data_IF_380014638496
#
_entry.id   IF_380014638496
#
_cell.length_a   1.000
_cell.length_b   1.000
_cell.length_c   1.000
_cell.angle_alpha   90.00
_cell.angle_beta   90.00
_cell.angle_gamma   90.00
#
_symmetry.space_group_name_H-M   'P 1'
#
loop_
_entity.id
_entity.type
_entity.pdbx_description
1 polymer ?
#
# COMPACT_ATOMS: atom_id res chain seq x y z
N UNK A 1 -10.40 10.41 -2.47
CA UNK A 1 -9.85 9.44 -3.05
C UNK A 1 -8.88 8.80 -1.95
N UNK A 2 -8.54 7.42 -1.93
CA UNK A 2 -7.49 7.03 -1.32
C UNK A 2 -6.63 6.07 -1.68
N UNK A 3 -7.13 5.49 -3.24
CA UNK A 3 -6.44 4.44 -3.91
C UNK A 3 -6.87 4.62 -5.20
N UNK A 4 -6.45 4.44 -6.89
CA UNK A 4 -6.65 4.28 -7.48
C UNK A 4 -5.85 4.19 -8.86
N UNK A 5 -5.94 3.85 -9.85
CA UNK A 5 -5.69 3.55 -11.33
C UNK A 5 -6.23 4.53 -12.34
N UNK A 6 -5.14 5.07 -13.28
CA UNK A 6 -5.68 5.84 -14.24
C UNK A 6 -5.77 5.02 -15.46
N UNK A 7 -6.38 5.36 -16.89
CA UNK A 7 -6.01 5.25 -18.00
C UNK A 7 -4.65 4.80 -18.84
N UNK A 8 -3.66 5.74 -17.85
CA UNK A 8 -2.08 5.57 -18.73
C UNK A 8 -2.06 4.31 -17.99
N UNK A 9 -2.43 3.64 -16.67
CA UNK A 9 -2.08 3.18 -15.89
C UNK A 9 -0.96 3.60 -14.91
N UNK A 10 -0.92 4.59 -14.47
CA UNK A 10 -0.29 4.53 -12.82
C UNK A 10 -1.47 4.57 -12.16
N UNK A 11 -0.67 3.76 -11.46
CA UNK A 11 -1.78 3.80 -9.46
C UNK A 11 -1.04 4.46 -8.62
N UNK A 12 -2.02 4.76 -8.09
CA UNK A 12 -1.55 4.97 -6.41
C UNK A 12 -2.14 5.10 -5.21
N UNK A 13 -1.85 5.30 -4.23
CA UNK A 13 -2.44 4.60 -2.94
C UNK A 13 -1.85 5.71 -2.25
N UNK A 14 -2.94 6.64 -0.73
CA UNK A 14 -2.55 7.46 0.20
C UNK A 14 -2.41 6.24 1.94
N UNK A 15 -1.59 6.38 2.10
CA UNK A 15 -1.56 5.87 3.88
C UNK A 15 -1.30 6.94 4.81
N UNK A 16 -1.88 6.35 5.97
CA UNK A 16 -1.87 7.45 7.22
C UNK A 16 -0.22 7.62 8.17
N UNK A 17 0.31 9.03 7.62
CA UNK A 17 2.00 8.93 8.07
C UNK A 17 2.08 9.91 9.13
N UNK A 18 1.00 9.61 10.16
CA UNK A 18 1.18 10.18 11.52
C UNK A 18 2.26 10.40 12.18
N UNK A 19 2.67 11.80 12.63
CA UNK A 19 3.80 12.46 13.53
C UNK A 19 4.99 12.66 12.58
N UNK A 20 5.02 12.57 11.29
CA UNK A 20 6.18 12.65 9.93
C UNK A 20 5.66 13.57 9.20
N UNK A 21 4.38 13.57 8.74
CA UNK A 21 3.61 14.46 7.77
C UNK A 21 3.93 15.75 8.44
N UNK A 22 4.51 17.05 7.42
CA UNK A 22 4.46 18.05 7.72
C UNK A 22 4.28 19.11 6.15
N UNK A 23 3.15 19.66 6.12
CA UNK A 23 2.22 20.36 4.99
C UNK A 23 2.95 21.55 4.54
N UNK A 24 2.99 22.26 3.62
CA UNK A 24 3.06 24.04 3.38
C UNK A 24 1.68 24.54 4.72
N UNK A 25 2.19 25.59 4.88
CA UNK A 25 0.77 26.28 6.06
C UNK A 25 0.93 27.43 4.69
N UNK A 26 0.96 27.51 3.89
CA UNK A 26 0.17 28.55 2.80
C UNK A 26 0.36 28.38 1.23
N UNK A 27 -0.20 28.43 0.46
CA UNK A 27 -0.23 28.40 -0.99
C UNK A 27 1.14 29.20 -1.41
N UNK A 28 1.61 28.72 -2.40
CA UNK A 28 2.55 29.81 -3.19
C UNK A 28 2.33 29.45 -4.77
N UNK A 29 2.70 31.11 -4.98
CA UNK A 29 1.96 31.18 -6.53
C UNK A 29 2.88 30.73 -7.73
N UNK A 30 1.94 30.22 -8.53
CA UNK A 30 2.35 29.99 -9.38
C UNK A 30 2.96 28.53 -9.21
N UNK A 31 2.52 27.60 -8.61
CA UNK A 31 2.42 26.07 -8.45
C UNK A 31 1.22 25.53 -8.08
N UNK A 32 0.86 24.52 -8.44
CA UNK A 32 -0.49 23.46 -8.08
C UNK A 32 -0.64 23.52 -6.49
N UNK A 33 -1.40 24.42 -5.97
CA UNK A 33 -1.94 24.14 -4.08
C UNK A 33 -2.78 23.35 -3.97
N UNK A 34 -2.19 22.05 -3.79
CA UNK A 34 -3.19 20.63 -3.26
C UNK A 34 -3.36 20.39 -1.91
N UNK A 35 -4.40 20.18 -1.44
CA UNK A 35 -4.90 19.37 0.30
C UNK A 35 -4.33 18.23 -0.15
N UNK A 36 -3.75 17.33 1.40
CA UNK A 36 -3.23 16.41 1.06
C UNK A 36 -4.04 15.34 1.13
N UNK A 37 -5.45 15.34 1.11
CA UNK A 37 -6.44 14.16 0.28
C UNK A 37 -7.06 14.92 -0.49
N UNK A 38 -6.62 15.67 -1.47
CA UNK A 38 -6.76 15.70 -3.01
C UNK A 38 -5.67 15.26 -3.59
N UNK A 39 -4.57 15.19 -3.01
CA UNK A 39 -2.92 14.30 -3.87
C UNK A 39 -3.05 13.44 -4.92
N UNK A 40 -4.23 12.70 -3.99
CA UNK A 40 -4.25 11.29 -5.24
C UNK A 40 -5.11 11.75 -6.25
N UNK A 41 -6.18 12.25 -6.40
CA UNK A 41 -6.87 13.05 -7.13
C UNK A 41 -5.76 13.74 -8.29
N UNK A 42 -5.18 14.49 -7.91
CA UNK A 42 -4.07 15.11 -8.48
C UNK A 42 -3.35 14.61 -9.53
N UNK A 43 -2.73 13.70 -8.78
CA UNK A 43 -1.96 12.12 -9.51
C UNK A 43 -2.14 11.82 -10.79
N UNK A 44 -3.33 11.56 -10.24
CA UNK A 44 -4.23 10.31 -11.50
C UNK A 44 -4.82 11.24 -12.42
N UNK A 45 -5.14 12.36 -11.81
CA UNK A 45 -5.54 13.10 -13.23
C UNK A 45 -4.62 13.89 -14.11
N UNK A 46 -3.59 14.00 -13.72
CA UNK A 46 -2.34 15.27 -14.20
C UNK A 46 -1.19 13.72 -14.49
N UNK A 47 -0.47 12.75 -14.09
CA UNK A 47 0.48 12.25 -14.24
C UNK A 47 0.15 11.19 -15.10
N UNK A 48 0.99 10.61 -16.31
CA UNK A 48 1.04 9.32 -16.64
C UNK A 48 2.25 8.56 -16.98
N UNK A 49 2.99 8.41 -15.88
CA UNK A 49 4.00 7.44 -15.44
C UNK A 49 4.54 8.11 -13.71
N UNK A 50 5.17 7.18 -13.32
CA UNK A 50 6.64 7.99 -11.92
C UNK A 50 6.95 8.56 -12.76
N UNK A 51 8.00 8.38 -13.60
CA UNK A 51 9.03 9.68 -14.39
C UNK A 51 8.32 10.92 -14.51
N UNK A 52 7.18 10.77 -15.42
CA UNK A 52 6.22 12.01 -15.28
C UNK A 52 5.97 12.63 -14.27
N UNK A 53 5.16 11.97 -13.46
CA UNK A 53 4.77 12.78 -12.12
C UNK A 53 6.29 13.45 -11.35
N UNK A 54 7.40 12.56 -10.98
CA UNK A 54 8.65 12.88 -10.67
C UNK A 54 8.67 14.58 -11.33
N UNK A 55 8.89 14.65 -12.67
CA UNK A 55 9.09 15.61 -13.27
C UNK A 55 8.12 17.73 -12.83
N UNK A 56 7.02 17.17 -12.24
CA UNK A 56 5.28 17.62 -12.02
C UNK A 56 5.66 18.19 -10.57
N UNK A 57 6.14 17.72 -10.15
CA UNK A 57 7.08 17.69 -8.31
C UNK A 57 7.22 19.08 -7.96
N UNK A 58 8.13 19.84 -8.54
CA UNK A 58 8.84 21.10 -8.35
C UNK A 58 7.65 22.23 -8.55
N UNK A 59 6.58 21.70 -9.61
CA UNK A 59 5.25 22.65 -9.46
C UNK A 59 4.32 22.23 -8.30
N UNK A 60 4.30 20.85 -7.77
CA UNK A 60 3.26 20.99 -6.47
C UNK A 60 3.75 21.30 -5.48
N UNK A 61 2.46 22.23 -4.85
CA UNK A 61 2.73 22.43 -3.27
C UNK A 61 2.06 21.85 -2.21
N UNK A 62 2.24 20.97 -1.63
CA UNK A 62 1.17 20.45 -0.84
C UNK A 62 0.54 21.20 0.61
N UNK A 63 -0.34 21.66 0.75
CA UNK A 63 -0.71 22.90 2.05
C UNK A 63 -2.03 22.10 2.64
N UNK A 64 -1.08 22.24 4.11
CA UNK A 64 -2.20 21.65 5.18
C UNK A 64 -3.36 22.47 4.69
N UNK A 65 -4.79 21.65 4.84
CA UNK A 65 -5.76 22.01 4.84
C UNK A 65 -6.92 20.68 5.54
N UNK A 66 -7.75 21.39 6.30
CA UNK A 66 -8.70 20.61 7.12
C UNK A 66 -9.82 19.66 6.04
N UNK A 67 -9.87 18.32 5.94
CA UNK A 67 -11.17 17.83 5.42
C UNK A 67 -12.57 18.08 6.45
N UNK A 68 -13.24 18.50 6.03
CA UNK A 68 -14.62 19.34 5.98
C UNK A 68 -15.41 18.22 7.02
N UNK A 69 -15.55 17.12 7.00
CA UNK A 69 -15.90 15.75 7.83
C UNK A 69 -14.97 15.88 9.04
N UNK A 70 -13.67 15.85 8.69
CA UNK A 70 -12.68 15.51 9.60
C UNK A 70 -12.35 16.29 10.70
N UNK A 71 -12.35 17.96 10.47
CA UNK A 71 -11.99 18.90 11.16
C UNK A 71 -9.97 19.31 11.48
N UNK A 72 -9.55 18.23 10.74
CA UNK A 72 -7.83 18.27 10.48
C UNK A 72 -7.08 18.16 9.25
N UNK A 73 -6.15 18.34 9.16
CA UNK A 73 -5.50 18.26 7.58
C UNK A 73 -4.75 16.63 7.39
N UNK A 74 -5.49 15.69 7.18
CA UNK A 74 -4.75 14.26 7.40
C UNK A 74 -3.51 14.24 6.56
N UNK A 75 -2.13 13.46 7.92
CA UNK A 75 -1.34 13.17 7.71
C UNK A 75 -1.23 11.93 6.44
N UNK A 76 -0.78 12.29 5.23
CA UNK A 76 -0.54 11.30 4.51
C UNK A 76 0.67 10.66 3.57
N UNK A 77 1.06 10.46 3.10
CA UNK A 77 2.16 9.99 2.18
C UNK A 77 2.08 8.96 1.27
N UNK A 78 2.16 8.62 0.05
CA UNK A 78 2.04 7.95 -0.84
C UNK A 78 2.82 7.02 -1.78
N UNK A 79 2.10 5.69 -1.85
CA UNK A 79 2.84 4.84 -2.73
C UNK A 79 2.27 4.80 -4.47
N UNK A 80 3.78 5.05 -5.17
CA UNK A 80 2.80 5.19 -6.89
C UNK A 80 3.69 4.37 -7.38
N UNK A 81 3.15 3.60 -8.71
CA UNK A 81 3.48 2.53 -9.40
C UNK A 81 2.69 2.94 -10.68
N UNK A 82 3.25 2.36 -11.61
CA UNK A 82 2.79 2.52 -13.51
C UNK A 82 3.19 1.25 -14.14
N UNK A 83 2.76 1.05 -15.35
CA UNK A 83 3.29 0.12 -16.48
C UNK A 83 4.91 -0.70 -17.11
N UNK A 84 5.63 0.36 -16.10
CA UNK A 84 6.83 -0.39 -16.19
C UNK A 84 7.46 -0.87 -15.21
N UNK A 85 6.81 -1.17 -14.14
CA UNK A 85 6.90 -1.73 -13.15
C UNK A 85 7.61 -0.87 -11.87
N UNK A 86 7.99 0.37 -12.44
CA UNK A 86 8.60 1.60 -11.80
C UNK A 86 7.53 2.18 -10.57
N UNK A 87 7.83 1.61 -9.11
CA UNK A 87 7.31 2.68 -7.83
C UNK A 87 8.34 3.33 -7.02
N UNK A 88 7.55 4.12 -6.77
CA UNK A 88 7.95 5.21 -5.39
C UNK A 88 6.92 5.65 -4.56
N UNK A 89 7.91 6.40 -3.54
CA UNK A 89 6.91 7.16 -2.46
C UNK A 89 7.16 8.09 -2.83
N UNK A 90 6.18 9.08 -2.04
CA UNK A 90 6.14 10.72 -1.96
C UNK A 90 5.47 11.30 -0.41
N UNK A 91 6.88 11.37 0.06
CA UNK A 91 6.41 11.88 1.29
C UNK A 91 6.68 13.36 1.46
N UNK A 92 5.95 14.06 2.37
CA UNK A 92 6.25 15.51 2.75
C UNK A 92 6.35 15.92 3.92
N UNK A 93 8.02 15.98 4.41
CA UNK A 93 8.70 16.00 6.31
C UNK A 93 8.77 17.60 6.30
N UNK A 94 9.54 17.31 7.26
CA UNK A 94 9.91 18.91 7.66
C UNK A 94 11.16 20.01 6.97
N UNK A 95 11.38 18.87 5.89
CA UNK A 95 12.31 19.52 5.41
C UNK A 95 11.81 19.61 3.80
N UNK A 96 10.97 18.92 3.55
CA UNK A 96 9.82 19.23 1.98
C UNK A 96 9.05 17.89 1.06
N UNK A 97 9.56 18.22 0.15
CA UNK A 97 8.53 16.83 -0.50
C UNK A 97 9.93 16.01 -0.90
N UNK A 98 9.85 14.43 -0.64
CA UNK A 98 10.18 13.81 -1.15
C UNK A 98 9.82 12.55 -1.96
N UNK A 99 10.46 12.66 -3.43
CA UNK A 99 10.39 11.23 -3.88
C UNK A 99 11.08 10.28 -4.15
N UNK A 100 10.70 9.05 -3.23
CA UNK A 100 12.04 8.54 -3.44
C UNK A 100 11.65 6.86 -3.89
N UNK A 101 12.72 6.66 -4.97
CA UNK A 101 12.30 5.14 -5.62
C UNK A 101 12.39 4.05 -4.47
N UNK A 102 10.98 2.71 -4.46
CA UNK A 102 10.88 2.02 -4.08
C UNK A 102 11.31 0.64 -4.88
N UNK A 103 12.80 0.22 -3.88
CA UNK A 103 13.48 -0.64 -4.89
C UNK A 103 12.51 -2.10 -3.86
N UNK A 104 11.94 -2.04 -3.19
CA UNK A 104 11.20 -3.37 -2.30
C UNK A 104 9.55 -3.07 -2.51
N UNK A 105 9.27 -2.51 -2.91
CA UNK A 105 7.67 -2.31 -3.75
C UNK A 105 7.11 -2.56 -2.54
N UNK A 106 7.01 -2.05 -1.52
CA UNK A 106 6.15 -2.25 -0.16
C UNK A 106 5.99 -0.97 0.94
N UNK A 107 4.97 -0.20 1.06
CA UNK A 107 5.07 0.93 1.98
C UNK A 107 3.98 0.47 3.00
N UNK A 108 4.21 0.72 4.31
CA UNK A 108 3.07 1.00 5.52
C UNK A 108 2.80 2.76 5.97
N UNK A 109 2.43 2.49 6.89
CA UNK A 109 2.66 4.02 7.96
C UNK A 109 3.89 4.73 8.35
N UNK A 110 4.24 5.03 9.45
CA UNK A 110 5.32 5.98 9.98
C UNK A 110 6.11 5.23 10.83
N UNK A 111 7.74 5.14 10.59
CA UNK A 111 8.41 5.86 10.37
C UNK A 111 8.22 6.12 8.77
N UNK A 112 9.38 7.31 8.16
CA UNK A 112 9.49 7.39 7.10
C UNK A 112 9.92 6.08 6.52
N UNK A 113 9.81 6.61 4.89
CA UNK A 113 10.11 5.47 4.37
C UNK A 113 11.91 4.94 4.40
N UNK A 114 12.62 5.97 4.52
CA UNK A 114 13.96 5.45 4.44
C UNK A 114 14.56 5.23 6.08
N UNK A 115 13.78 5.16 7.13
CA UNK A 115 13.51 4.15 8.02
C UNK A 115 13.78 2.83 7.79
N UNK A 116 12.46 2.60 7.13
CA UNK A 116 12.02 1.53 6.88
C UNK A 116 12.72 0.53 6.12
N UNK A 117 13.17 0.75 5.00
CA UNK A 117 14.42 0.78 3.94
C UNK A 117 15.58 0.53 5.09
N UNK A 118 16.32 1.52 6.11
CA UNK A 118 17.42 1.29 6.76
C UNK A 118 16.92 -0.17 7.64
N UNK A 119 15.98 -0.38 8.68
CA UNK A 119 15.32 -1.13 9.36
C UNK A 119 15.29 -2.94 8.47
N UNK A 120 15.28 -3.02 7.52
CA UNK A 120 15.45 -4.11 6.70
C UNK A 120 16.60 -4.92 7.06
N UNK A 121 17.92 -4.25 7.38
CA UNK A 121 19.43 -4.43 7.61
C UNK A 121 19.40 -5.78 8.83
N UNK A 122 17.67 -5.61 9.76
CA UNK A 122 17.85 -6.14 11.24
C UNK A 122 17.44 -7.81 10.76
N UNK A 123 17.14 -7.88 9.70
CA UNK A 123 16.53 -9.02 8.93
C UNK A 123 16.71 -9.51 7.73
N UNK A 124 17.98 -9.60 7.40
CA UNK A 124 18.47 -10.66 6.39
C UNK A 124 19.05 -11.52 6.36
N UNK A 125 18.80 -12.17 7.82
CA UNK A 125 19.35 -13.68 7.95
C UNK A 125 18.06 -14.38 7.56
N UNK A 126 16.28 -13.60 7.18
CA UNK A 126 15.04 -14.20 7.14
C UNK A 126 15.34 -14.89 5.33
N UNK A 127 14.75 -16.03 5.21
CA UNK A 127 14.83 -16.64 4.10
C UNK A 127 13.11 -18.21 4.48
N UNK A 128 13.13 -17.91 3.03
CA UNK A 128 12.20 -19.22 3.02
C UNK A 128 12.62 -20.62 3.05
N UNK A 129 13.86 -21.12 3.06
CA UNK A 129 14.49 -22.72 3.13
C UNK A 129 14.97 -23.03 4.99
N UNK A 130 14.69 -23.87 5.24
CA UNK A 130 15.50 -24.22 6.78
C UNK A 130 16.82 -23.76 6.89
N UNK A 131 17.17 -23.63 8.65
CA UNK A 131 18.00 -22.64 8.77
C UNK A 131 19.31 -24.74 8.92
N UNK A 132 20.30 -24.83 8.85
CA UNK A 132 20.98 -26.01 8.71
C UNK A 132 21.13 -26.35 10.29
N UNK A 133 21.31 -28.04 10.71
CA UNK A 133 21.59 -28.26 12.35
C UNK A 133 22.91 -27.76 12.50
N UNK A 134 23.29 -27.08 13.72
CA UNK A 134 24.36 -27.07 14.54
C UNK A 134 24.19 -28.04 15.41
N UNK A 135 25.71 -28.32 15.21
CA UNK A 135 26.56 -29.26 16.36
C UNK A 135 26.76 -28.48 18.03
N UNK A 136 26.95 -28.75 19.11
CA UNK A 136 27.20 -28.49 20.38
C UNK A 136 27.77 -29.59 21.11
N UNK A 137 29.34 -29.58 20.55
CA UNK A 137 30.28 -30.71 21.32
C UNK A 137 29.49 -32.43 21.21
N UNK A 138 28.92 -32.75 20.29
CA UNK A 138 28.39 -33.87 19.72
C UNK A 138 27.07 -33.99 20.18
N UNK A 139 26.57 -33.22 20.13
CA UNK A 139 24.81 -32.65 20.43
C UNK A 139 24.33 -31.89 19.45
N UNK A 140 23.86 -32.50 18.40
CA UNK A 140 23.38 -32.01 17.00
C UNK A 140 21.93 -31.72 17.38
N UNK A 141 21.62 -30.39 17.07
CA UNK A 141 20.37 -29.30 17.50
C UNK A 141 19.78 -29.18 15.68
N UNK A 142 18.82 -29.89 15.40
CA UNK A 142 18.20 -29.40 14.46
C UNK A 142 16.76 -28.36 14.31
N UNK A 143 16.59 -27.98 13.06
CA UNK A 143 15.19 -27.32 13.08
C UNK A 143 14.01 -28.08 12.90
N UNK A 144 13.11 -28.06 13.20
CA UNK A 144 11.53 -28.15 13.51
C UNK A 144 10.58 -28.59 12.48
N UNK A 145 11.51 -28.49 11.26
CA UNK A 145 10.92 -28.61 9.89
C UNK A 145 10.92 -27.40 9.10
N UNK A 146 10.21 -27.32 8.19
CA UNK A 146 10.35 -26.23 6.76
C UNK A 146 9.48 -24.98 7.79
N UNK A 147 10.08 -23.51 7.00
CA UNK A 147 9.57 -22.34 7.64
C UNK A 147 10.72 -22.22 9.04
N UNK A 148 11.75 -22.92 9.24
CA UNK A 148 12.73 -22.28 10.55
C UNK A 148 13.70 -20.74 10.04
N UNK A 149 13.97 -20.69 8.54
CA UNK A 149 14.17 -19.91 8.10
C UNK A 149 13.63 -18.48 8.11
N UNK A 150 12.02 -18.57 8.66
CA UNK A 150 11.21 -17.31 9.21
C UNK A 150 11.53 -17.28 10.00
N UNK A 151 12.46 -17.72 11.14
CA UNK A 151 12.06 -17.49 12.58
C UNK A 151 12.54 -16.09 12.97
N UNK A 152 12.04 -15.17 14.20
CA UNK A 152 11.34 -13.64 13.67
C UNK A 152 11.35 -12.82 13.05
N UNK A 153 10.40 -13.37 11.98
CA UNK A 153 9.57 -12.40 11.22
C UNK A 153 8.52 -12.01 12.19
N UNK A 154 8.56 -10.32 11.93
CA UNK A 154 7.37 -10.28 12.59
C UNK A 154 5.92 -10.29 12.84
N UNK A 155 5.56 -10.60 13.67
CA UNK A 155 3.60 -11.57 13.59
C UNK A 155 2.95 -10.00 14.19
N UNK A 156 3.37 -8.75 14.75
CA UNK A 156 2.66 -8.02 15.33
C UNK A 156 1.46 -7.15 14.20
N UNK A 157 0.45 -6.29 14.76
CA UNK A 157 0.09 -5.12 13.62
C UNK A 157 1.00 -4.08 13.34
N UNK A 158 1.92 -3.62 13.63
CA UNK A 158 2.27 -2.31 13.96
C UNK A 158 3.11 -2.23 12.19
N UNK A 159 2.71 -1.10 11.79
CA UNK A 159 3.37 -0.59 10.38
C UNK A 159 4.61 -1.11 10.41
N UNK A 160 5.63 -1.11 11.14
CA UNK A 160 7.16 -1.55 11.43
C UNK A 160 6.69 -3.39 10.95
N UNK A 161 6.41 -4.28 11.73
CA UNK A 161 6.28 -5.55 11.36
C UNK A 161 5.63 -5.82 9.99
N UNK A 162 4.57 -4.92 10.04
CA UNK A 162 3.82 -5.09 8.40
C UNK A 162 4.76 -5.00 7.38
N UNK A 163 5.54 -3.76 7.56
CA UNK A 163 6.38 -3.93 6.31
C UNK A 163 7.49 -4.96 6.05
N UNK A 164 8.42 -5.64 7.48
CA UNK A 164 8.93 -6.51 7.02
C UNK A 164 7.96 -7.92 6.73
N UNK A 165 7.17 -8.45 7.05
CA UNK A 165 6.53 -9.06 6.59
C UNK A 165 5.83 -8.91 5.07
N UNK A 166 5.93 -7.88 4.71
CA UNK A 166 4.93 -7.93 3.26
C UNK A 166 6.18 -7.69 2.26
N UNK A 167 7.06 -7.08 2.55
CA UNK A 167 9.13 -7.40 1.71
C UNK A 167 9.43 -9.11 2.00
N UNK A 168 9.00 -9.53 2.77
CA UNK A 168 9.69 -11.18 2.71
C UNK A 168 8.37 -11.83 1.91
N UNK A 169 7.36 -11.73 2.27
CA UNK A 169 6.30 -12.50 1.54
C UNK A 169 6.35 -12.37 -0.20
N UNK A 170 6.42 -10.82 -0.67
CA UNK A 170 6.77 -10.37 -2.10
C UNK A 170 7.41 -10.90 -2.60
N UNK A 171 8.68 -10.75 -1.99
CA UNK A 171 10.29 -11.28 -2.33
C UNK A 171 10.17 -12.79 -2.46
N UNK A 172 9.92 -13.88 -1.66
CA UNK A 172 9.72 -14.99 -1.93
C UNK A 172 8.52 -15.69 -2.23
N UNK A 173 7.66 -15.43 -2.49
CA UNK A 173 6.24 -15.43 -3.37
C UNK A 173 6.63 -16.24 -5.14
N UNK A 174 5.90 -17.05 -4.91
CA UNK A 174 6.38 -17.72 -6.66
C UNK A 174 5.56 -16.24 -7.75
N UNK A 175 6.20 -16.48 -8.76
CA UNK A 175 5.87 -15.95 -9.78
C UNK A 175 4.32 -16.22 -10.55
N UNK A 176 3.51 -16.19 -10.96
CA UNK A 176 1.89 -16.35 -11.32
C UNK A 176 2.37 -16.11 -12.83
N UNK A 177 0.70 -16.27 -13.49
CA UNK A 177 0.66 -15.90 -14.69
C UNK A 177 -0.24 -14.62 -14.41
N UNK A 178 -0.92 -13.83 -15.06
CA UNK A 178 -1.36 -13.03 -15.30
C UNK A 178 -2.62 -13.05 -14.20
N UNK A 179 -3.78 -14.19 -14.81
CA UNK A 179 -4.92 -14.50 -14.57
C UNK A 179 -4.90 -14.88 -12.72
N UNK A 180 -4.14 -15.46 -12.52
CA UNK A 180 -3.47 -15.44 -11.12
C UNK A 180 -3.20 -14.22 -9.87
N UNK A 181 -2.71 -13.30 -10.69
CA UNK A 181 -1.73 -12.60 -9.82
C UNK A 181 -2.62 -11.58 -8.80
N UNK A 182 -3.95 -11.76 -8.91
CA UNK A 182 -4.91 -10.54 -8.00
C UNK A 182 -4.55 -11.61 -7.07
N UNK A 183 -5.46 -12.75 -7.39
CA UNK A 183 -5.17 -14.05 -5.89
C UNK A 183 -3.82 -14.40 -5.12
N UNK A 184 -2.99 -14.25 -6.36
CA UNK A 184 -1.47 -14.12 -5.18
C UNK A 184 -1.54 -13.08 -4.27
N UNK A 185 -1.59 -11.65 -4.99
CA UNK A 185 -1.92 -10.26 -4.37
C UNK A 185 -2.37 -10.70 -2.82
N UNK A 186 -3.73 -11.81 -2.89
CA UNK A 186 -4.48 -11.39 -2.04
C UNK A 186 -3.97 -12.26 -1.29
N UNK A 187 -2.45 -13.39 -1.31
CA UNK A 187 -2.58 -14.18 -0.08
C UNK A 187 -1.11 -13.47 0.13
N UNK A 188 -0.53 -12.57 -0.44
CA UNK A 188 0.55 -11.51 0.13
C UNK A 188 -0.52 -10.70 0.98
N UNK A 189 -1.13 -10.29 0.72
CA UNK A 189 -2.15 -9.15 1.86
C UNK A 189 -2.61 -9.74 2.81
N UNK A 190 -3.56 -10.88 3.08
CA UNK A 190 -4.02 -12.16 4.07
C UNK A 190 -2.80 -11.58 5.26
N UNK A 191 -1.65 -11.41 4.96
CA UNK A 191 -0.72 -11.59 6.10
C UNK A 191 -0.30 -10.36 7.11
N UNK A 192 -0.89 -9.62 6.36
CA UNK A 192 -1.00 -7.87 6.96
C UNK A 192 -2.48 -7.80 7.25
N UNK A 193 -3.76 -8.22 6.90
CA UNK A 193 -4.67 -8.28 6.86
C UNK A 193 -4.95 -7.91 8.92
N UNK A 194 -6.06 -6.89 9.20
CA UNK A 194 -5.78 -7.11 10.57
C UNK A 194 -7.37 -6.68 10.72
N UNK A 195 -8.03 -8.22 11.40
CA UNK A 195 -9.13 -8.02 11.89
C UNK A 195 -9.65 -7.32 12.97
N UNK A 196 -11.05 -7.16 12.84
CA UNK A 196 -11.57 -6.10 14.02
C UNK A 196 -11.37 -6.82 15.26
N UNK A 197 -11.00 -5.73 16.60
CA UNK A 197 -10.54 -5.66 17.82
C UNK A 197 -9.38 -6.09 18.05
N UNK A 198 -8.60 -6.51 17.54
CA UNK A 198 -7.19 -6.79 17.38
C UNK A 198 -6.02 -5.55 17.28
N UNK A 199 -6.66 -4.64 16.50
CA UNK A 199 -5.85 -3.04 17.15
C UNK A 199 -7.10 -1.97 17.71
N UNK A 200 -6.28 -1.50 18.82
CA UNK A 200 -7.69 -0.33 19.35
C UNK A 200 -6.82 0.87 19.32
N UNK A 201 -7.08 1.90 18.71
CA UNK A 201 -6.31 3.17 19.23
C UNK A 201 -6.99 3.86 20.27
N UNK A 202 -6.24 4.91 20.73
CA UNK A 202 -6.33 5.51 22.23
C UNK A 202 -7.21 5.83 22.38
N UNK A 203 -8.36 6.32 21.59
CA UNK A 203 -9.56 6.73 21.88
C UNK A 203 -10.75 5.49 22.14
N UNK A 204 -10.44 4.49 21.92
CA UNK A 204 -11.08 3.16 21.99
C UNK A 204 -11.59 2.75 20.55
N UNK A 205 -11.58 3.55 19.62
CA UNK A 205 -12.36 3.14 18.31
C UNK A 205 -11.20 1.94 17.46
N UNK A 206 -12.05 0.59 16.88
CA UNK A 206 -11.02 0.01 16.75
C UNK A 206 -10.02 0.58 15.24
N UNK A 207 -9.55 0.06 14.98
CA UNK A 207 -8.62 0.22 13.63
C UNK A 207 -8.29 -1.30 12.81
N UNK A 208 -9.05 -1.21 11.60
CA UNK A 208 -9.13 -2.77 10.73
C UNK A 208 -8.77 -2.71 9.31
N UNK A 209 -8.41 -3.83 8.75
CA UNK A 209 -8.57 -4.06 7.40
C UNK A 209 -10.09 -3.24 6.93
N UNK A 210 -10.46 -2.14 6.45
CA UNK A 210 -11.92 -2.03 5.81
C UNK A 210 -12.27 -2.65 4.44
N UNK A 211 -10.96 -2.70 3.51
CA UNK A 211 -11.04 -3.21 1.98
C UNK A 211 -9.71 -3.89 1.69
N UNK A 212 -9.63 -4.39 0.52
CA UNK A 212 -8.18 -4.51 -0.44
C UNK A 212 -8.43 -4.08 -1.82
N UNK A 213 -7.86 -3.08 -1.86
CA UNK A 213 -7.55 -2.61 -3.29
C UNK A 213 -6.52 -3.42 -4.30
N UNK A 214 -6.95 -3.68 -5.73
CA UNK A 214 -5.72 -3.73 -6.44
C UNK A 214 -5.73 -3.44 -7.87
N UNK A 215 -4.65 -3.02 -8.42
CA UNK A 215 -4.32 -2.11 -9.60
C UNK A 215 -3.76 -3.08 -10.37
N UNK A 216 -4.26 -3.29 -11.86
CA UNK A 216 -3.72 -3.57 -12.71
C UNK A 216 -3.14 -2.46 -13.57
N UNK A 217 -2.12 -2.54 -13.45
CA UNK A 217 -1.40 -1.21 -14.16
C UNK A 217 -1.75 -1.45 -15.81
N UNK A 218 -1.11 -2.72 -16.14
CA UNK A 218 -1.16 -3.49 -17.95
C UNK A 218 -2.75 -2.71 -18.20
N UNK A 219 -3.54 -3.34 -17.87
CA UNK A 219 -5.22 -3.18 -18.38
C UNK A 219 -5.99 -2.21 -17.52
N UNK A 220 -5.38 -1.22 -16.77
CA UNK A 220 -6.22 -0.39 -16.10
C UNK A 220 -7.31 -0.92 -15.58
N UNK A 221 -7.59 -1.50 -14.94
CA UNK A 221 -8.61 -2.04 -13.99
C UNK A 221 -7.94 -2.21 -12.50
N UNK A 222 -9.19 -2.03 -11.67
CA UNK A 222 -9.64 -1.78 -10.29
C UNK A 222 -10.15 -3.07 -9.86
N UNK A 223 -9.65 -3.63 -8.96
CA UNK A 223 -10.30 -4.82 -8.31
C UNK A 223 -10.39 -4.57 -6.54
N UNK A 224 -11.16 -4.55 -5.79
CA UNK A 224 -11.97 -4.05 -4.24
C UNK A 224 -12.47 -5.60 -3.82
N UNK A 225 -11.72 -5.75 -2.91
CA UNK A 225 -12.42 -7.40 -1.79
C UNK A 225 -12.62 -6.31 -0.34
N UNK A 226 -14.09 -5.79 -0.09
CA UNK A 226 -14.41 -5.50 1.29
C UNK A 226 -14.20 -6.37 2.10
N UNK A 227 -14.20 -6.17 3.86
CA UNK A 227 -13.87 -6.95 4.68
C UNK A 227 -15.51 -7.82 5.09
N UNK A 228 -16.61 -7.86 4.74
CA UNK A 228 -17.42 -8.68 5.25
C UNK A 228 -18.11 -8.96 4.18
N UNK A 229 -17.01 -9.16 3.21
CA UNK A 229 -17.46 -10.13 1.97
C UNK A 229 -16.07 -10.23 1.24
N UNK A 230 -15.76 -11.78 0.62
CA UNK A 230 -14.45 -12.15 0.23
C UNK A 230 -14.55 -12.42 -1.18
N UNK A 231 -15.82 -11.78 -1.47
CA UNK A 231 -15.67 -11.30 -3.03
C UNK A 231 -14.92 -10.46 -3.35
N UNK A 232 -14.01 -10.67 -4.43
CA UNK A 232 -13.10 -9.68 -5.31
C UNK A 232 -14.30 -9.18 -6.99
N UNK A 233 -14.65 -7.85 -6.24
CA UNK A 233 -14.85 -7.44 -7.44
C UNK A 233 -14.15 -6.38 -8.51
N UNK A 234 -14.80 -6.20 -9.88
CA UNK A 234 -13.82 -5.96 -10.81
C UNK A 234 -14.11 -4.85 -11.55
N UNK A 235 -13.67 -3.79 -11.80
CA UNK A 235 -13.81 -2.62 -12.67
C UNK A 235 -13.13 -2.19 -13.82
N UNK A 236 -13.41 -2.48 -15.21
CA UNK A 236 -11.97 -1.93 -15.76
C UNK A 236 -12.11 -0.58 -16.44
N UNK A 237 -11.75 0.32 -16.29
CA UNK A 237 -11.50 1.61 -17.39
C UNK A 237 -11.86 1.27 -18.66
N UNK A 238 -12.94 1.48 -19.13
CA UNK A 238 -13.76 1.26 -20.60
C UNK A 238 -13.43 2.51 -20.94
N UNK A 239 -13.60 2.68 -22.57
CA UNK A 239 -14.02 4.06 -23.41
C UNK A 239 -14.91 4.47 -22.83
N UNK A 240 -16.44 3.52 -22.71
CA UNK A 240 -17.74 4.04 -22.95
C UNK A 240 -17.61 4.75 -20.85
N UNK A 241 -17.16 4.08 -20.12
CA UNK A 241 -17.22 4.33 -18.87
C UNK A 241 -15.86 5.57 -19.17
N UNK A 242 -14.69 6.09 -19.35
CA UNK A 242 -14.21 7.12 -19.19
C UNK A 242 -14.75 8.23 -20.13
N UNK A 243 -15.17 8.32 -21.06
CA UNK A 243 -16.45 9.19 -21.84
C UNK A 243 -17.55 9.67 -20.82
N UNK A 244 -17.80 9.12 -19.62
CA UNK A 244 -18.78 9.85 -19.03
C UNK A 244 -18.69 11.14 -18.66
N UNK A 245 -19.35 12.03 -18.49
CA UNK A 245 -19.40 13.23 -17.91
C UNK A 245 -19.69 13.49 -16.09
N UNK A 246 -20.10 12.06 -15.79
CA UNK A 246 -19.89 11.98 -14.31
C UNK A 246 -19.86 10.84 -13.96
N UNK A 247 -19.44 10.84 -12.41
CA UNK A 247 -18.89 9.69 -11.74
C UNK A 247 -19.80 8.58 -12.23
N UNK A 248 -19.63 7.38 -12.05
CA UNK A 248 -20.28 5.59 -12.47
C UNK A 248 -20.02 5.46 -10.52
N UNK A 249 -20.87 4.95 -9.60
CA UNK A 249 -21.00 4.45 -8.88
C UNK A 249 -21.47 2.84 -9.31
N UNK A 250 -20.46 2.12 -8.04
CA UNK A 250 -20.58 0.49 -8.23
C UNK A 250 -21.14 -0.28 -7.23
N UNK A 251 -22.11 -0.32 -7.05
CA UNK A 251 -23.18 -0.84 -5.32
C UNK A 251 -21.82 -2.53 -5.28
N UNK A 252 -21.68 -2.85 -3.92
CA UNK A 252 -20.75 -3.93 -3.61
C UNK A 252 -21.99 -4.34 -2.35
N UNK A 253 -21.58 -6.18 -3.05
CA UNK A 253 -22.73 -6.69 -1.41
C UNK A 253 -22.10 -6.40 -0.07
N UNK A 254 -22.68 -5.92 1.04
CA UNK A 254 -22.08 -5.73 2.72
C UNK A 254 -22.24 -7.18 3.23
N UNK A 255 -22.66 -8.42 2.77
CA UNK A 255 -22.91 -9.64 3.51
C UNK A 255 -22.07 -10.36 2.52
N UNK A 256 -21.41 -11.31 3.12
CA UNK A 256 -20.71 -12.93 2.37
C UNK A 256 -22.03 -13.36 2.09
N UNK A 257 -21.31 -14.09 0.75
CA UNK A 257 -22.49 -15.18 -0.22
C UNK A 257 -21.85 -15.85 0.06
N UNK A 258 -22.19 -17.70 -0.15
CA UNK A 258 -22.04 -18.77 0.13
C UNK A 258 -22.60 -19.43 -1.10
N UNK A 259 -21.66 -20.14 -1.75
CA UNK A 259 -22.30 -21.31 -2.66
C UNK A 259 -22.14 -22.65 -2.73
N UNK A 260 -23.94 -22.74 -2.18
CA UNK A 260 -23.73 -24.37 -2.05
C UNK A 260 -23.32 -25.24 -3.00
N UNK A 261 -23.40 -26.72 -2.61
CA UNK A 261 -23.20 -27.35 -3.60
C UNK A 261 -24.35 -28.78 -3.37
N UNK A 262 -25.17 -28.30 -3.03
CA UNK A 262 -26.20 -29.15 -2.65
C UNK A 262 -27.94 -28.33 -2.33
#
# INVERSE_FOLDING_TARGET
LVDGVNEKGLSAAALYFSGEAQFAKQAEAGKANIAPHEVLNWILGNAVSCEDLGNQLANLNIVAAPVKLMGISVPLHWIITDRSGACYVLEVVADGAHYIKNPVGVMTNSPDFGWHLKNLSNYTQLKPTPHPARDYDGFQVNSFGPGSGALGLPGDYTSVSRFIRTVFMREYTDQVSTDQTVTQMSHILNSVEIPKGVKIKKDGTEDYTQYRGYMDTQNSIYYMQPYDDQTIYRVALTEDLMNKDQPTEFPIQEKQQFKAFN
#
